data_IF_022491661545
#
_entry.id   IF_022491661545
#
_cell.length_a   1.000
_cell.length_b   1.000
_cell.length_c   1.000
_cell.angle_alpha   90.00
_cell.angle_beta   90.00
_cell.angle_gamma   90.00
#
_symmetry.space_group_name_H-M   'P 1'
#
loop_
_entity.id
_entity.type
_entity.pdbx_description
1 polymer ?
#
# COMPACT_ATOMS: atom_id res chain seq x y z
N UNK A 1 -8.99 -45.72 -14.84
CA UNK A 1 -8.98 -44.99 -13.56
C UNK A 1 -8.12 -44.55 -12.80
N UNK A 2 -7.43 -43.28 -12.67
CA UNK A 2 -5.79 -42.86 -11.93
C UNK A 2 -6.82 -42.45 -10.76
N UNK A 3 -6.66 -43.59 -9.51
CA UNK A 3 -6.92 -42.49 -8.15
C UNK A 3 -6.04 -41.91 -7.84
N UNK A 4 -6.08 -40.54 -7.98
CA UNK A 4 -5.36 -39.16 -7.60
C UNK A 4 -5.28 -39.60 -5.87
N UNK A 5 -4.56 -39.98 -5.52
CA UNK A 5 -4.77 -40.07 -3.55
C UNK A 5 -4.15 -39.09 -3.14
N UNK A 6 -5.00 -37.82 -3.36
CA UNK A 6 -4.19 -36.45 -2.68
C UNK A 6 -4.35 -37.13 -1.47
N UNK A 7 -3.24 -37.00 -1.06
CA UNK A 7 -2.60 -37.74 0.79
C UNK A 7 -2.92 -35.91 1.13
N UNK A 8 -4.00 -36.17 2.32
CA UNK A 8 -4.55 -34.75 3.29
C UNK A 8 -3.24 -34.64 3.89
N UNK A 9 -2.06 -33.65 3.24
CA UNK A 9 -1.20 -33.59 4.52
C UNK A 9 -1.68 -32.41 5.43
N UNK A 10 -1.98 -32.90 6.33
CA UNK A 10 -1.39 -32.16 7.60
C UNK A 10 -0.98 -30.88 8.32
N UNK A 11 -1.06 -29.86 7.69
CA UNK A 11 -0.27 -28.75 8.36
C UNK A 11 0.28 -28.96 9.58
N UNK A 12 -0.47 -29.59 10.51
CA UNK A 12 0.44 -29.60 12.10
C UNK A 12 1.38 -30.97 11.88
N UNK A 13 1.47 -31.86 11.17
CA UNK A 13 2.80 -32.69 11.15
C UNK A 13 4.04 -32.04 10.33
N UNK A 14 3.74 -30.38 9.79
CA UNK A 14 4.98 -30.19 8.63
C UNK A 14 6.05 -29.83 9.47
N UNK A 15 7.11 -30.26 10.20
CA UNK A 15 7.94 -29.57 10.76
C UNK A 15 8.38 -27.87 10.13
N UNK A 16 8.88 -27.36 10.96
CA UNK A 16 9.05 -25.87 10.78
C UNK A 16 9.91 -25.42 10.85
N UNK A 17 11.27 -25.01 10.00
CA UNK A 17 12.41 -24.59 9.39
C UNK A 17 12.63 -23.47 9.17
N UNK A 18 13.01 -22.23 9.64
CA UNK A 18 12.91 -20.91 8.85
C UNK A 18 14.36 -20.82 8.44
N UNK A 19 15.42 -21.55 9.03
CA UNK A 19 16.72 -21.17 7.80
C UNK A 19 17.02 -22.68 8.16
N UNK A 20 17.61 -23.09 6.55
CA UNK A 20 17.83 -24.55 6.46
C UNK A 20 19.37 -25.04 7.61
N UNK A 21 19.19 -26.18 7.97
CA UNK A 21 20.41 -26.59 8.92
C UNK A 21 22.11 -26.33 8.06
N UNK A 22 22.67 -25.70 8.31
CA UNK A 22 24.07 -25.49 7.88
C UNK A 22 24.79 -26.77 8.32
N UNK A 23 25.60 -27.12 7.46
CA UNK A 23 26.60 -28.25 7.91
C UNK A 23 27.55 -27.51 9.08
N UNK A 24 27.67 -26.09 8.97
CA UNK A 24 28.76 -25.45 9.44
C UNK A 24 28.08 -24.89 10.43
N UNK A 25 28.89 -24.08 11.59
CA UNK A 25 28.51 -23.15 12.34
C UNK A 25 27.56 -22.00 11.79
N UNK A 26 26.43 -21.95 12.11
CA UNK A 26 25.11 -21.22 11.64
C UNK A 26 25.57 -19.66 11.97
N UNK A 27 26.03 -19.08 13.14
CA UNK A 27 26.06 -18.25 13.28
C UNK A 27 27.48 -17.33 12.67
N UNK A 28 28.87 -18.39 12.62
CA UNK A 28 29.64 -17.76 12.32
C UNK A 28 30.64 -17.86 10.99
N UNK A 29 29.14 -19.11 10.05
CA UNK A 29 29.55 -19.40 8.60
C UNK A 29 28.36 -18.73 7.69
N UNK A 30 28.03 -17.94 7.78
CA UNK A 30 26.55 -17.10 7.36
C UNK A 30 26.65 -17.11 5.98
N UNK A 31 27.73 -17.01 5.57
CA UNK A 31 28.24 -16.70 4.00
C UNK A 31 28.53 -18.36 3.12
N UNK A 32 28.98 -19.15 4.18
CA UNK A 32 29.71 -20.37 3.51
C UNK A 32 28.34 -21.29 4.16
N UNK A 33 27.60 -21.01 3.10
CA UNK A 33 26.46 -21.79 3.58
C UNK A 33 25.97 -23.01 2.50
N UNK A 34 26.43 -24.42 3.54
CA UNK A 34 26.24 -25.28 3.03
C UNK A 34 24.76 -26.19 3.78
N UNK A 35 24.00 -26.22 3.04
CA UNK A 35 22.93 -27.01 3.82
C UNK A 35 22.68 -28.71 3.79
N UNK A 36 22.03 -28.85 5.25
CA UNK A 36 21.83 -30.76 5.50
C UNK A 36 20.55 -30.83 4.66
N UNK A 37 20.55 -31.53 3.78
CA UNK A 37 19.22 -32.35 3.71
C UNK A 37 18.35 -33.01 4.66
N UNK A 38 16.63 -32.26 4.85
CA UNK A 38 16.02 -32.90 5.39
C UNK A 38 15.28 -33.65 5.41
N UNK A 39 14.22 -35.10 5.64
CA UNK A 39 14.23 -35.73 4.85
C UNK A 39 12.41 -35.28 5.07
N UNK A 40 11.75 -35.57 4.33
CA UNK A 40 10.35 -35.46 4.07
C UNK A 40 10.12 -33.95 3.69
N UNK A 41 8.91 -33.63 3.88
CA UNK A 41 8.12 -32.10 3.52
C UNK A 41 8.92 -31.05 4.83
N UNK A 42 9.34 -29.98 4.34
CA UNK A 42 9.10 -28.98 6.01
C UNK A 42 8.63 -27.83 5.34
N UNK A 43 8.14 -26.93 5.83
CA UNK A 43 7.80 -25.67 6.09
C UNK A 43 8.90 -24.55 6.47
N UNK A 44 9.37 -23.87 5.44
CA UNK A 44 10.74 -23.28 5.23
C UNK A 44 10.70 -22.13 4.33
N UNK A 45 10.06 -20.72 5.39
CA UNK A 45 9.52 -19.39 4.51
C UNK A 45 10.42 -19.07 4.95
N UNK A 46 10.66 -18.42 3.27
CA UNK A 46 12.06 -17.37 2.58
C UNK A 46 12.01 -15.98 3.88
N UNK A 47 12.99 -16.04 4.28
CA UNK A 47 13.64 -15.08 4.85
C UNK A 47 13.92 -13.39 4.15
N UNK A 48 12.71 -13.41 2.82
CA UNK A 48 12.54 -12.37 2.24
C UNK A 48 11.12 -11.37 1.80
N UNK A 49 11.17 -10.41 1.38
CA UNK A 49 10.19 -10.02 1.14
C UNK A 49 9.24 -10.93 0.20
N UNK A 50 8.11 -11.03 0.74
CA UNK A 50 6.93 -11.59 0.00
C UNK A 50 6.29 -10.53 -1.62
N UNK A 51 6.47 -11.09 -2.33
CA UNK A 51 6.03 -10.66 -3.75
C UNK A 51 4.90 -10.52 -4.12
N UNK A 52 3.79 -9.69 -4.19
CA UNK A 52 2.33 -9.85 -4.53
C UNK A 52 1.87 -11.34 -5.77
N UNK A 53 2.57 -11.36 -6.97
CA UNK A 53 2.65 -12.14 -7.57
C UNK A 53 3.31 -13.92 -6.78
N UNK A 54 4.10 -13.80 -5.98
CA UNK A 54 4.36 -15.11 -5.19
C UNK A 54 3.18 -15.31 -4.66
N UNK A 55 2.77 -14.51 -3.79
CA UNK A 55 1.93 -14.74 -2.70
C UNK A 55 0.21 -13.99 -2.15
N UNK A 56 -0.42 -14.25 -2.83
CA UNK A 56 -1.93 -13.28 -2.95
C UNK A 56 -2.57 -13.32 -1.96
N UNK A 57 -2.77 -12.29 -0.97
CA UNK A 57 -3.44 -11.80 0.25
C UNK A 57 -5.04 -12.76 0.10
N UNK A 58 -5.53 -13.24 1.25
CA UNK A 58 -6.54 -14.02 1.00
C UNK A 58 -7.80 -12.82 0.68
N UNK A 59 -7.84 -11.52 1.25
CA UNK A 59 -8.42 -10.72 0.49
C UNK A 59 -9.06 -10.57 -0.82
N UNK A 60 -8.08 -11.06 -1.69
CA UNK A 60 -7.94 -10.30 -3.08
C UNK A 60 -7.97 -11.96 -4.17
N UNK A 61 -7.79 -12.99 -3.30
CA UNK A 61 -8.88 -14.31 -3.54
C UNK A 61 -10.38 -14.04 -4.16
N UNK A 62 -10.45 -14.93 -4.81
CA UNK A 62 -12.06 -15.07 -5.12
C UNK A 62 -12.35 -16.04 -4.17
N UNK A 63 -13.82 -15.83 -4.10
CA UNK A 63 -14.31 -16.62 -3.12
C UNK A 63 -14.43 -18.22 -3.12
N UNK A 64 -14.84 -18.61 -4.01
CA UNK A 64 -14.38 -19.93 -4.22
C UNK A 64 -12.80 -20.61 -4.76
N UNK A 65 -11.94 -20.00 -4.46
CA UNK A 65 -10.43 -20.09 -4.85
C UNK A 65 -10.26 -21.07 -3.42
N UNK A 66 -9.81 -22.53 -4.01
CA UNK A 66 -9.38 -22.94 -2.78
C UNK A 66 -7.85 -22.91 -2.08
N UNK A 67 -7.11 -22.09 -2.77
CA UNK A 67 -6.32 -21.42 -1.85
C UNK A 67 -6.44 -20.08 -0.49
N UNK A 68 -7.47 -20.30 -0.64
CA UNK A 68 -8.34 -18.87 -0.04
C UNK A 68 -7.81 -19.34 1.88
N UNK A 69 -8.51 -20.68 1.68
CA UNK A 69 -8.28 -20.73 3.10
C UNK A 69 -6.67 -21.54 3.69
N UNK A 70 -5.89 -21.40 2.86
CA UNK A 70 -4.57 -21.61 3.18
C UNK A 70 -3.84 -20.29 3.35
N UNK A 71 -4.07 -19.33 2.41
CA UNK A 71 -4.12 -17.99 2.48
C UNK A 71 -4.62 -16.96 3.80
N UNK A 72 -5.74 -17.16 4.44
CA UNK A 72 -5.99 -16.98 6.00
C UNK A 72 -4.83 -17.48 6.53
N UNK A 73 -4.37 -18.16 6.62
CA UNK A 73 -3.30 -18.72 7.53
C UNK A 73 -2.21 -17.54 8.24
N UNK A 74 -2.44 -16.82 7.11
CA UNK A 74 -1.13 -15.66 7.16
C UNK A 74 -1.64 -14.18 7.03
N UNK A 75 -2.58 -14.21 7.90
CA UNK A 75 -3.31 -12.78 8.55
C UNK A 75 -2.57 -12.45 9.67
N UNK A 76 -2.02 -11.32 9.82
CA UNK A 76 -1.70 -10.83 10.53
C UNK A 76 -2.69 -10.87 12.30
N UNK A 77 -2.51 -11.03 13.19
CA UNK A 77 -3.48 -11.14 14.09
C UNK A 77 -3.79 -9.35 14.51
N UNK A 78 -5.27 -9.57 15.21
CA UNK A 78 -5.56 -8.54 15.01
C UNK A 78 -5.12 -7.33 16.24
N UNK A 79 -4.88 -7.81 17.58
CA UNK A 79 -3.92 -7.06 18.63
C UNK A 79 -2.70 -6.52 18.18
N UNK A 80 -2.01 -6.99 17.14
CA UNK A 80 -1.05 -6.69 16.51
C UNK A 80 -0.77 -5.90 15.69
N UNK A 81 -2.20 -5.67 14.88
CA UNK A 81 -2.74 -4.42 14.29
C UNK A 81 -3.40 -3.36 15.13
N UNK A 82 -3.57 -3.62 15.91
CA UNK A 82 -4.02 -2.52 16.95
C UNK A 82 -3.31 -1.49 17.91
N UNK A 83 -1.88 -2.43 17.57
CA UNK A 83 -0.52 -1.43 18.40
C UNK A 83 0.02 -0.84 16.88
N UNK A 84 0.07 -1.13 16.01
CA UNK A 84 0.71 -0.35 14.94
C UNK A 84 0.50 0.87 14.28
N UNK A 85 1.50 1.84 14.77
CA UNK A 85 0.94 2.95 14.58
C UNK A 85 0.80 3.87 12.98
N UNK A 86 -0.32 4.60 13.20
CA UNK A 86 -1.07 5.11 11.96
C UNK A 86 -0.28 6.39 11.49
N UNK A 87 0.37 5.52 10.10
CA UNK A 87 1.54 6.47 9.60
C UNK A 87 0.15 7.44 8.76
N UNK A 88 -1.18 7.24 7.97
CA UNK A 88 -2.01 8.02 7.53
C UNK A 88 -3.22 7.83 8.61
N UNK A 89 -4.04 8.62 8.80
CA UNK A 89 -5.24 8.00 8.99
C UNK A 89 -6.40 8.62 7.92
N UNK A 90 -6.70 7.08 7.89
CA UNK A 90 -7.48 7.03 6.62
C UNK A 90 -9.32 6.97 7.00
N UNK A 91 -10.10 7.62 6.74
CA UNK A 91 -11.72 8.29 7.58
C UNK A 91 -12.12 7.21 6.42
N UNK A 92 -12.83 6.04 7.03
CA UNK A 92 -13.45 5.11 6.31
C UNK A 92 -15.07 5.45 5.84
N UNK A 93 -16.25 4.96 4.61
CA UNK A 93 -16.79 5.92 4.07
C UNK A 93 -17.87 6.52 5.11
N UNK A 94 -17.99 5.71 6.05
CA UNK A 94 -19.48 6.11 7.21
C UNK A 94 -18.83 7.25 7.87
N UNK A 95 -17.26 7.53 7.80
CA UNK A 95 -16.75 8.67 8.77
C UNK A 95 -16.58 9.85 8.00
N UNK A 96 -16.42 9.82 6.87
CA UNK A 96 -16.69 11.02 6.12
C UNK A 96 -17.18 12.16 6.22
N UNK A 97 -17.49 13.21 6.11
CA UNK A 97 -17.87 14.67 6.29
C UNK A 97 -18.67 14.79 5.19
N UNK A 98 -19.53 14.62 4.76
CA UNK A 98 -20.33 15.36 3.57
C UNK A 98 -21.35 16.71 3.97
N UNK A 99 -20.37 17.56 4.55
CA UNK A 99 -21.64 19.05 4.71
C UNK A 99 -21.57 19.79 3.90
N UNK A 100 -21.39 19.43 3.23
CA UNK A 100 -20.73 20.59 1.64
C UNK A 100 -22.23 20.42 1.23
N UNK A 101 -23.15 21.42 0.52
CA UNK A 101 -24.53 21.67 -0.14
C UNK A 101 -24.11 22.25 -1.38
N UNK A 102 -24.66 22.67 -2.32
CA UNK A 102 -25.02 23.02 -3.93
C UNK A 102 -25.35 24.16 -3.58
N UNK A 103 -25.55 24.89 -2.33
CA UNK A 103 -25.84 26.35 -2.20
C UNK A 103 -24.06 26.99 -1.71
N UNK A 104 -24.05 26.26 -0.82
CA UNK A 104 -22.21 26.56 -0.15
C UNK A 104 -21.20 26.53 -1.05
N UNK A 105 -21.38 25.78 -2.06
CA UNK A 105 -20.39 25.77 -3.57
C UNK A 105 -20.80 26.86 -4.32
N UNK A 106 -21.81 27.08 -5.19
CA UNK A 106 -22.11 28.64 -5.27
C UNK A 106 -21.94 30.03 -4.74
N UNK A 107 -21.74 29.81 -3.70
CA UNK A 107 -21.62 31.14 -2.46
C UNK A 107 -20.30 31.13 -3.00
N UNK A 108 -19.56 30.00 -2.67
CA UNK A 108 -18.33 29.97 -2.57
C UNK A 108 -17.55 30.25 -3.84
N UNK A 109 -17.98 29.97 -5.60
CA UNK A 109 -17.56 30.29 -6.63
C UNK A 109 -17.80 31.61 -6.85
N UNK A 110 -19.01 32.03 -6.11
CA UNK A 110 -19.36 33.72 -5.97
C UNK A 110 -18.14 34.57 -5.31
N UNK A 111 -17.82 34.24 -4.04
CA UNK A 111 -17.07 34.99 -3.45
C UNK A 111 -15.61 34.85 -4.35
N UNK A 112 -15.17 33.67 -4.80
CA UNK A 112 -13.53 33.87 -5.20
C UNK A 112 -13.75 34.42 -6.73
N UNK A 113 -14.87 34.69 -7.62
CA UNK A 113 -14.86 35.18 -8.89
C UNK A 113 -14.93 37.14 -8.50
N UNK A 114 -15.88 37.38 -7.44
CA UNK A 114 -15.23 38.44 -7.03
C UNK A 114 -13.51 39.47 -6.90
N UNK A 115 -13.29 38.31 -5.89
CA UNK A 115 -12.23 38.63 -5.36
C UNK A 115 -10.96 37.23 -5.19
N UNK A 116 -10.11 37.05 -5.89
CA UNK A 116 -9.52 35.39 -6.20
C UNK A 116 -8.44 35.48 -5.26
N UNK A 117 -7.54 37.02 -4.83
CA UNK A 117 -6.38 37.45 -4.23
C UNK A 117 -6.92 37.61 -2.66
N UNK A 118 -8.02 37.80 -2.11
CA UNK A 118 -8.52 37.68 -0.89
C UNK A 118 -8.92 36.28 -0.51
N UNK A 119 -9.74 35.64 -1.39
CA UNK A 119 -10.89 34.62 -1.21
C UNK A 119 -10.03 33.58 -1.40
N UNK A 120 -8.54 32.96 -1.38
CA UNK A 120 -7.63 31.96 -1.21
C UNK A 120 -8.76 30.84 -1.04
N UNK A 121 -8.00 29.68 -1.72
CA UNK A 121 -8.52 28.24 -1.10
C UNK A 121 -8.46 27.88 0.15
N UNK A 122 -7.32 28.56 1.03
CA UNK A 122 -7.16 28.53 2.40
C UNK A 122 -7.90 29.46 3.42
N UNK A 123 -8.01 30.29 2.79
CA UNK A 123 -9.37 31.58 3.52
C UNK A 123 -10.68 30.71 3.53
N UNK A 124 -11.50 30.07 1.89
CA UNK A 124 -12.54 30.07 1.86
C UNK A 124 -12.42 28.32 2.81
N UNK A 125 -11.19 27.66 3.00
CA UNK A 125 -11.09 25.96 3.82
C UNK A 125 -11.50 26.79 5.39
N UNK A 126 -11.13 27.56 5.84
CA UNK A 126 -11.44 28.23 6.97
C UNK A 126 -12.83 28.48 7.43
N UNK A 127 -13.16 29.69 6.49
CA UNK A 127 -14.49 29.84 6.56
C UNK A 127 -15.78 28.87 6.48
N UNK A 128 -15.65 28.19 5.40
CA UNK A 128 -16.53 27.10 5.60
C UNK A 128 -16.13 25.70 5.86
N UNK A 129 -15.31 25.57 6.78
CA UNK A 129 -14.21 24.40 7.69
C UNK A 129 -14.74 23.26 6.57
N UNK A 130 -14.16 23.58 5.39
CA UNK A 130 -14.08 22.43 4.19
C UNK A 130 -12.53 21.97 3.76
N UNK A 131 -12.44 20.33 3.75
CA UNK A 131 -10.84 20.45 3.63
C UNK A 131 -10.16 20.40 2.03
N UNK A 132 -9.27 21.50 1.92
CA UNK A 132 -8.62 21.86 0.95
C UNK A 132 -8.28 20.98 -0.46
N UNK A 133 -8.47 19.73 -0.41
CA UNK A 133 -8.54 19.22 -1.20
C UNK A 133 -9.59 18.59 -2.03
N UNK A 134 -10.66 19.16 -1.35
CA UNK A 134 -11.86 18.92 -1.91
C UNK A 134 -12.09 20.54 -2.66
N UNK A 135 -11.66 21.61 -1.98
CA UNK A 135 -12.35 22.65 -2.40
C UNK A 135 -11.44 22.54 -4.41
N UNK A 136 -10.06 22.05 -4.41
CA UNK A 136 -9.29 21.84 -5.86
C UNK A 136 -10.31 21.46 -6.44
N UNK A 137 -10.82 20.22 -5.85
CA UNK A 137 -11.97 19.53 -7.23
C UNK A 137 -13.29 20.44 -7.48
N UNK A 138 -13.81 21.19 -6.63
CA UNK A 138 -14.89 21.92 -6.72
C UNK A 138 -14.63 23.33 -7.71
N UNK A 139 -13.13 23.42 -8.08
CA UNK A 139 -12.65 24.61 -8.99
C UNK A 139 -11.54 23.95 -10.15
N UNK A 140 -12.05 22.73 -10.14
CA UNK A 140 -11.12 22.12 -11.42
C UNK A 140 -11.63 22.50 -12.56
N UNK A 141 -12.55 22.93 -13.36
CA UNK A 141 -13.05 23.67 -14.50
C UNK A 141 -12.76 24.70 -14.78
N UNK A 142 -12.34 25.83 -13.61
CA UNK A 142 -12.10 27.52 -13.23
C UNK A 142 -10.38 27.41 -13.76
N UNK A 143 -10.14 26.24 -13.55
CA UNK A 143 -8.38 26.80 -13.38
C UNK A 143 -7.77 26.75 -14.57
N UNK A 144 -7.71 28.04 -15.04
CA UNK A 144 -6.90 28.05 -16.20
C UNK A 144 -5.45 28.01 -15.66
N UNK A 145 -4.76 26.82 -16.55
CA UNK A 145 -3.67 26.46 -16.38
C UNK A 145 -2.49 27.25 -16.98
N UNK A 146 -1.96 28.02 -16.35
CA UNK A 146 -1.18 28.89 -16.75
C UNK A 146 0.49 27.77 -17.05
N UNK A 147 0.27 28.12 -18.30
CA UNK A 147 1.72 27.34 -19.09
C UNK A 147 2.71 27.79 -18.24
N UNK A 148 3.02 27.24 -17.32
CA UNK A 148 4.36 27.82 -16.86
C UNK A 148 5.51 26.99 -17.58
N UNK A 149 6.38 28.32 -18.49
CA UNK A 149 7.58 28.02 -19.15
C UNK A 149 8.75 26.65 -18.14
N UNK A 150 8.76 25.86 -19.08
CA UNK A 150 9.01 24.71 -18.35
C UNK A 150 10.69 25.26 -18.20
N UNK A 151 11.63 25.25 -16.94
CA UNK A 151 12.93 26.14 -16.99
C UNK A 151 13.15 25.21 -17.91
N UNK A 152 14.67 25.97 -18.30
CA UNK A 152 15.93 25.63 -19.20
C UNK A 152 16.77 24.45 -18.32
N UNK A 153 16.86 24.90 -16.86
CA UNK A 153 18.00 23.62 -16.03
C UNK A 153 17.10 23.46 -14.47
N UNK A 154 17.15 22.11 -14.78
CA UNK A 154 16.37 21.25 -14.03
C UNK A 154 17.72 20.61 -13.06
N UNK A 155 17.56 20.83 -11.75
CA UNK A 155 18.79 20.62 -10.72
C UNK A 155 18.63 18.86 -11.01
N UNK A 156 20.01 18.17 -10.65
CA UNK A 156 20.18 16.64 -10.53
C UNK A 156 19.60 16.05 -9.58
N UNK A 157 19.69 16.50 -8.39
CA UNK A 157 18.90 16.17 -7.18
C UNK A 157 17.09 16.25 -7.95
N UNK A 158 16.36 16.98 -8.30
CA UNK A 158 14.78 17.24 -8.64
C UNK A 158 15.14 15.98 -9.62
N UNK A 159 15.75 16.02 -10.62
CA UNK A 159 15.24 14.63 -11.91
C UNK A 159 15.45 13.55 -10.64
N UNK A 160 16.47 13.12 -9.93
CA UNK A 160 16.90 12.04 -9.21
C UNK A 160 15.91 11.81 -8.40
N UNK A 161 14.97 12.44 -7.84
CA UNK A 161 14.01 12.48 -7.01
C UNK A 161 13.00 11.82 -8.05
N UNK A 162 12.36 12.23 -8.71
CA UNK A 162 11.54 12.11 -9.68
C UNK A 162 11.80 10.55 -10.23
N UNK A 163 13.49 9.99 -10.52
CA UNK A 163 13.39 8.83 -11.44
C UNK A 163 13.42 7.83 -10.14
N UNK A 164 13.32 8.13 -8.72
CA UNK A 164 13.64 6.75 -7.21
C UNK A 164 11.96 6.75 -7.34
N UNK A 165 10.90 8.37 -7.52
CA UNK A 165 9.54 7.86 -7.36
C UNK A 165 8.95 6.71 -8.25
N UNK A 166 9.14 6.92 -10.06
CA UNK A 166 8.92 6.37 -10.76
C UNK A 166 9.23 5.05 -10.90
N UNK A 167 10.37 4.85 -10.72
CA UNK A 167 11.43 3.58 -10.31
C UNK A 167 10.59 2.62 -9.03
N UNK A 168 9.89 3.70 -8.41
CA UNK A 168 9.28 2.77 -7.03
C UNK A 168 7.46 2.62 -7.35
N UNK A 169 6.84 3.62 -7.93
CA UNK A 169 6.02 3.31 -8.93
C UNK A 169 5.68 2.04 -9.69
N UNK A 170 7.02 1.48 -10.21
CA UNK A 170 7.23 0.44 -11.19
C UNK A 170 7.49 -0.82 -10.52
N UNK A 171 7.88 -0.53 -9.30
CA UNK A 171 8.30 -1.69 -8.06
C UNK A 171 10.00 -2.11 -9.00
N UNK A 172 10.60 -1.21 -9.49
CA UNK A 172 11.88 -1.27 -10.11
C UNK A 172 13.00 -1.15 -9.08
N UNK A 173 12.87 -1.11 -8.09
CA UNK A 173 13.51 -0.57 -6.14
C UNK A 173 13.51 -1.05 -5.38
#
# INVERSE_FOLDING_TARGET
MFRTSIRRVSTKSIPYEPVPKNKYNQARSTFNFKPVPTEGLVYNPPAAIVKPYMETPYLFLPPHDPRREFAKQKSIDPEVVKEMPIIRQHKAPHQRLYNVTAETILKIKQLRKEDPARWSMEEISKEFGIELPKLYYFFRGERQREIKAKPTVISKTVLDRQKRRELWLRNEY
#
